data_IF_660251160580
#
_entry.id   IF_660251160580
#
_cell.length_a   1.000
_cell.length_b   1.000
_cell.length_c   1.000
_cell.angle_alpha   90.00
_cell.angle_beta   90.00
_cell.angle_gamma   90.00
#
_symmetry.space_group_name_H-M   'P 1'
#
loop_
_entity.id
_entity.type
_entity.pdbx_description
1 polymer ?
#
# COMPACT_ATOMS: atom_id res chain seq x y z
N UNK A 1 -7.82 1.06 -17.91
CA UNK A 1 -9.52 0.83 -17.96
C UNK A 1 -9.63 2.58 -16.70
N UNK A 2 -10.35 3.18 -16.69
CA UNK A 2 -10.86 4.13 -16.08
C UNK A 2 -11.65 3.19 -15.15
N UNK A 3 -11.16 3.44 -14.08
CA UNK A 3 -12.16 2.89 -12.41
C UNK A 3 -13.23 3.52 -12.53
N UNK A 4 -14.15 3.57 -12.74
CA UNK A 4 -15.87 3.64 -11.86
C UNK A 4 -15.72 2.65 -11.03
N UNK A 5 -15.04 3.56 -10.20
CA UNK A 5 -15.48 3.02 -8.68
C UNK A 5 -16.85 3.98 -8.33
N UNK A 6 -17.66 3.74 -8.48
CA UNK A 6 -19.03 4.59 -8.18
C UNK A 6 -19.49 3.88 -6.60
N UNK A 7 -19.32 4.76 -5.83
CA UNK A 7 -20.01 4.28 -4.28
C UNK A 7 -20.24 2.97 -4.27
N UNK A 8 -18.84 2.16 -3.99
CA UNK A 8 -19.40 0.80 -3.48
C UNK A 8 -20.06 1.10 -1.86
N UNK A 9 -21.35 0.79 -1.65
CA UNK A 9 -21.11 0.71 -0.12
C UNK A 9 -21.32 -1.07 0.01
N UNK A 10 -20.74 -0.96 1.36
CA UNK A 10 -19.98 -2.54 1.97
C UNK A 10 -21.15 -2.84 2.48
N UNK A 11 -21.98 -2.25 3.58
CA UNK A 11 -23.02 -2.23 4.21
C UNK A 11 -24.26 -3.03 3.37
N UNK A 12 -24.01 -2.58 2.14
CA UNK A 12 -25.47 -3.06 0.91
C UNK A 12 -24.66 -4.23 0.30
N UNK A 13 -23.82 -4.84 0.37
CA UNK A 13 -23.45 -6.45 0.27
C UNK A 13 -23.76 -7.22 0.69
N UNK A 14 -24.26 -8.04 -0.18
CA UNK A 14 -24.66 -9.35 0.12
C UNK A 14 -23.69 -10.86 0.87
N UNK A 15 -23.30 -11.65 1.37
CA UNK A 15 -22.75 -11.99 1.74
C UNK A 15 -21.83 -12.98 0.86
N UNK A 16 -22.29 -13.12 -0.19
CA UNK A 16 -21.14 -13.77 -1.84
C UNK A 16 -20.57 -12.59 -2.47
N UNK A 17 -21.28 -11.04 -2.44
CA UNK A 17 -20.81 -9.53 -3.46
C UNK A 17 -19.52 -9.66 -2.17
N UNK A 18 -19.63 -9.69 -1.00
CA UNK A 18 -18.63 -9.10 0.11
C UNK A 18 -17.65 -10.20 -0.06
N UNK A 19 -17.66 -11.74 -0.14
CA UNK A 19 -16.42 -12.68 -0.39
C UNK A 19 -15.44 -12.59 -1.55
N UNK A 20 -16.43 -12.18 -2.46
CA UNK A 20 -15.78 -12.17 -3.89
C UNK A 20 -14.91 -10.56 -3.83
N UNK A 21 -15.96 -9.35 -3.86
CA UNK A 21 -14.89 -8.51 -3.16
C UNK A 21 -13.66 -8.85 -2.63
N UNK A 22 -14.00 -9.62 -1.56
CA UNK A 22 -12.63 -9.25 -0.64
C UNK A 22 -11.22 -10.17 -0.88
N UNK A 23 -11.97 -10.95 -1.74
CA UNK A 23 -11.06 -12.69 -2.46
C UNK A 23 -9.75 -11.27 -3.04
N UNK A 24 -9.64 -10.88 -4.03
CA UNK A 24 -8.44 -10.27 -4.84
C UNK A 24 -7.61 -10.10 -3.05
N UNK A 25 -7.82 -8.98 -2.57
CA UNK A 25 -7.46 -8.17 -1.62
C UNK A 25 -6.61 -9.39 -0.48
N UNK A 26 -7.38 -10.69 -0.11
CA UNK A 26 -6.59 -11.20 0.94
C UNK A 26 -5.71 -12.48 0.42
N UNK A 27 -5.81 -12.37 -1.40
CA UNK A 27 -4.73 -13.65 -2.10
C UNK A 27 -3.54 -12.70 -2.73
N UNK A 28 -2.74 -10.96 -2.07
CA UNK A 28 -2.04 -10.95 -2.75
C UNK A 28 -0.95 -11.33 -2.96
N UNK A 29 0.39 -11.17 -3.19
CA UNK A 29 1.65 -11.85 -3.23
C UNK A 29 2.33 -11.36 -2.28
N UNK A 30 2.16 -10.57 -1.78
CA UNK A 30 2.78 -10.18 -0.44
C UNK A 30 2.47 -10.83 1.02
N UNK A 31 1.84 -11.47 1.04
CA UNK A 31 1.87 -12.82 2.14
C UNK A 31 2.32 -14.24 1.96
N UNK A 32 2.75 -14.32 0.54
CA UNK A 32 4.06 -15.05 0.09
C UNK A 32 5.43 -14.71 0.60
N UNK A 33 5.26 -13.68 0.06
CA UNK A 33 6.75 -12.17 0.00
C UNK A 33 7.04 -12.31 1.26
N UNK A 34 5.85 -12.13 2.17
CA UNK A 34 6.46 -11.82 3.93
C UNK A 34 6.66 -13.43 4.05
N UNK A 35 6.80 -14.28 4.24
CA UNK A 35 6.93 -15.88 4.84
C UNK A 35 8.24 -16.03 4.34
N UNK A 36 8.78 -15.73 2.62
CA UNK A 36 10.22 -15.48 1.93
C UNK A 36 11.08 -14.76 2.97
N UNK A 37 10.48 -13.75 3.14
CA UNK A 37 11.34 -12.43 4.00
C UNK A 37 11.53 -12.87 5.25
N UNK A 38 10.72 -13.07 5.99
CA UNK A 38 10.73 -14.19 7.41
C UNK A 38 11.61 -15.26 7.20
N UNK A 39 12.13 -16.19 6.52
CA UNK A 39 12.62 -16.89 6.34
C UNK A 39 14.47 -16.49 6.11
N UNK A 40 14.57 -15.21 5.49
CA UNK A 40 15.79 -14.60 5.41
C UNK A 40 16.51 -14.03 6.55
N UNK A 41 15.14 -13.53 7.39
CA UNK A 41 15.51 -12.66 8.60
C UNK A 41 15.93 -13.95 9.78
N UNK A 42 15.14 -14.88 9.40
CA UNK A 42 15.63 -16.12 10.22
C UNK A 42 17.45 -16.57 10.17
N UNK A 43 17.37 -16.78 8.81
CA UNK A 43 18.51 -16.62 8.44
C UNK A 43 20.13 -16.38 8.79
N UNK A 44 19.75 -14.81 9.03
CA UNK A 44 20.51 -13.78 9.07
C UNK A 44 21.42 -13.99 7.84
N UNK A 45 20.89 -13.37 7.22
CA UNK A 45 21.63 -13.02 5.41
C UNK A 45 21.81 -11.88 5.73
N UNK A 46 22.68 -11.58 4.89
CA UNK A 46 23.53 -10.55 4.28
C UNK A 46 22.51 -9.19 3.86
N UNK A 47 23.08 -8.05 3.96
CA UNK A 47 22.23 -7.04 3.80
C UNK A 47 21.84 -6.83 2.38
N UNK A 48 22.01 -7.22 1.58
CA UNK A 48 22.01 -7.06 0.07
C UNK A 48 20.43 -8.03 -0.58
N UNK A 49 20.91 -9.38 0.08
CA UNK A 49 20.28 -10.47 0.31
C UNK A 49 19.23 -10.41 0.99
N UNK A 50 18.58 -9.56 2.29
CA UNK A 50 17.40 -9.01 2.93
C UNK A 50 16.88 -7.47 2.33
N UNK A 51 17.81 -7.28 1.61
CA UNK A 51 17.26 -5.98 1.10
C UNK A 51 16.12 -6.26 -0.23
N UNK A 52 16.37 -7.15 -1.32
CA UNK A 52 16.08 -8.29 -1.84
C UNK A 52 14.29 -8.35 -1.67
N UNK A 53 14.46 -9.37 -0.39
CA UNK A 53 13.29 -9.78 -0.11
C UNK A 53 12.37 -8.96 0.59
N UNK A 54 13.28 -7.83 1.21
CA UNK A 54 12.22 -6.55 2.00
C UNK A 54 11.61 -5.92 0.65
N UNK A 55 12.31 -5.72 -0.54
CA UNK A 55 11.66 -4.49 -1.74
C UNK A 55 10.69 -5.62 -2.15
N UNK A 56 10.52 -7.00 -2.54
CA UNK A 56 9.11 -7.58 -2.98
C UNK A 56 7.87 -7.40 -1.79
N UNK A 57 8.24 -7.82 -0.91
CA UNK A 57 7.34 -7.44 0.46
C UNK A 57 6.65 -6.01 0.52
N UNK A 58 7.46 -4.88 0.59
CA UNK A 58 7.02 -3.96 0.17
C UNK A 58 6.63 -3.29 -1.04
N UNK A 59 6.85 -3.37 -2.17
CA UNK A 59 5.96 -3.23 -3.35
C UNK A 59 4.94 -4.17 -3.13
N UNK A 60 4.83 -5.10 -3.21
CA UNK A 60 2.98 -5.95 -2.77
C UNK A 60 2.42 -5.45 -2.15
N UNK A 61 3.11 -4.94 -0.81
CA UNK A 61 1.99 -3.98 0.11
C UNK A 61 1.87 -2.72 -0.51
N UNK A 62 2.71 -1.97 -1.08
CA UNK A 62 2.26 -0.38 -1.73
C UNK A 62 1.40 -0.39 -2.83
N UNK A 63 2.26 -0.96 -3.70
CA UNK A 63 1.16 -1.12 -4.82
C UNK A 63 0.32 -2.12 -5.29
N UNK A 64 -0.21 -3.17 -4.42
CA UNK A 64 -1.36 -3.95 -4.20
C UNK A 64 -2.12 -3.56 -3.58
N UNK A 65 -1.90 -3.96 -2.28
CA UNK A 65 -2.74 -4.26 -1.20
C UNK A 65 -3.18 -2.99 -0.39
N UNK A 66 -2.34 -1.95 -0.04
CA UNK A 66 -2.48 -1.08 0.62
C UNK A 66 -2.80 0.03 -0.62
N UNK A 67 -2.86 0.02 -2.10
CA UNK A 67 -3.59 0.90 -2.97
C UNK A 67 -4.73 0.48 -2.74
N UNK A 68 -5.44 -0.83 -3.05
CA UNK A 68 -7.13 -1.41 -2.85
C UNK A 68 -7.66 -0.74 -1.96
N UNK A 69 -7.03 -0.96 -0.79
CA UNK A 69 -7.37 -0.50 0.81
C UNK A 69 -7.90 1.12 0.76
N UNK A 70 -6.81 1.69 0.39
CA UNK A 70 -6.75 3.91 0.74
C UNK A 70 -7.96 3.77 0.02
N UNK A 71 -8.27 2.94 -1.54
CA UNK A 71 -9.64 3.59 -2.08
C UNK A 71 -10.95 3.21 -1.70
N UNK A 72 -10.55 2.29 -1.04
CA UNK A 72 -11.73 1.61 -0.07
C UNK A 72 -12.05 2.59 1.33
N UNK A 73 -11.33 3.67 1.99
CA UNK A 73 -10.70 3.83 3.42
C UNK A 73 -12.41 4.39 3.58
N UNK A 74 -12.93 5.48 3.37
CA UNK A 74 -13.89 6.25 3.55
C UNK A 74 -15.17 5.10 3.58
N UNK A 75 -15.49 4.44 2.85
CA UNK A 75 -16.44 3.60 3.08
C UNK A 75 -16.23 2.54 4.27
N UNK A 76 -15.10 2.15 4.08
CA UNK A 76 -14.73 1.01 5.38
C UNK A 76 -15.42 1.62 6.74
N UNK A 77 -14.39 2.65 6.92
CA UNK A 77 -14.50 3.96 8.12
C UNK A 77 -15.95 4.17 8.47
N UNK A 78 -16.98 4.79 7.76
CA UNK A 78 -18.33 4.75 7.54
C UNK A 78 -19.20 3.87 7.74
N UNK A 79 -18.75 2.59 7.17
CA UNK A 79 -19.45 1.44 7.38
C UNK A 79 -19.12 1.03 9.10
N UNK A 80 -17.95 1.32 9.56
CA UNK A 80 -17.51 0.68 10.36
C UNK A 80 -17.81 1.38 11.95
N UNK A 81 -17.82 2.64 11.45
CA UNK A 81 -18.67 4.10 12.50
C UNK A 81 -20.22 3.82 12.46
N UNK A 82 -21.26 3.07 11.64
CA UNK A 82 -22.14 2.61 11.88
C UNK A 82 -22.54 1.32 12.81
N UNK A 83 -21.71 0.40 13.12
CA UNK A 83 -21.64 -0.41 14.32
C UNK A 83 -20.79 0.02 15.94
N UNK A 84 -22.32 -0.10 16.64
CA UNK A 84 -21.87 0.18 18.76
C UNK A 84 -20.81 -0.57 18.68
N UNK A 85 -20.73 -2.30 17.87
CA UNK A 85 -20.19 -3.52 18.73
C UNK A 85 -18.54 -3.19 18.62
N UNK A 86 -18.41 -2.32 17.79
CA UNK A 86 -16.59 -2.34 17.18
C UNK A 86 -16.16 -0.62 17.70
N UNK A 87 -16.59 -0.59 19.12
CA UNK A 87 -16.34 0.68 19.92
C UNK A 87 -14.61 0.21 20.03
N UNK A 88 -14.23 -0.90 20.27
CA UNK A 88 -12.56 -1.03 20.08
C UNK A 88 -11.54 -0.93 19.03
N UNK A 89 -12.63 -0.88 17.80
CA UNK A 89 -12.02 -0.65 16.43
C UNK A 89 -11.92 0.93 16.40
N UNK A 90 -12.99 1.74 16.35
CA UNK A 90 -13.17 2.58 16.48
C UNK A 90 -12.13 3.72 17.37
N UNK A 91 -11.39 3.30 18.29
CA UNK A 91 -10.77 3.88 19.71
C UNK A 91 -9.33 3.26 19.48
N UNK A 92 -9.08 2.39 18.54
CA UNK A 92 -7.92 2.55 17.40
C UNK A 92 -7.58 3.39 15.86
N UNK A 93 -8.70 3.64 15.71
CA UNK A 93 -8.58 4.86 14.29
C UNK A 93 -8.85 5.81 14.81
N UNK A 94 -9.36 6.27 15.89
CA UNK A 94 -8.86 7.40 16.66
C UNK A 94 -7.52 7.88 16.98
N UNK A 95 -6.71 6.76 17.34
CA UNK A 95 -5.75 6.82 17.86
C UNK A 95 -5.08 6.85 16.18
N UNK A 96 -4.82 6.20 15.34
CA UNK A 96 -4.58 6.79 14.07
C UNK A 96 -4.77 7.74 13.55
N UNK A 97 -5.62 8.68 13.48
CA UNK A 97 -5.90 9.75 12.98
C UNK A 97 -5.26 10.74 13.64
N UNK A 98 -4.99 10.41 15.38
CA UNK A 98 -4.72 11.40 15.94
C UNK A 98 -3.17 11.96 15.65
N UNK A 99 -2.27 10.89 15.28
CA UNK A 99 -0.68 10.93 14.56
C UNK A 99 -0.51 10.96 12.93
N UNK A 100 -2.25 10.32 12.29
CA UNK A 100 -1.31 10.21 11.27
C UNK A 100 -1.34 12.05 10.15
N UNK A 101 -0.48 12.39 10.02
CA UNK A 101 -0.09 13.30 8.68
C UNK A 101 -1.16 13.23 7.36
N UNK A 102 -1.17 12.05 6.90
CA UNK A 102 -1.15 12.03 5.06
C UNK A 102 -2.88 11.49 5.22
N UNK A 103 -3.32 11.70 4.28
CA UNK A 103 -4.89 11.31 3.46
C UNK A 103 -4.90 10.07 2.86
N UNK A 104 -5.88 9.56 2.68
CA UNK A 104 -5.93 8.36 1.69
C UNK A 104 -5.35 8.80 0.77
N UNK A 105 -6.26 10.09 -0.49
CA UNK A 105 -5.82 10.05 -1.79
C UNK A 105 -4.50 11.03 -1.82
N UNK A 106 -3.61 11.55 -0.62
CA UNK A 106 -2.33 11.72 -0.79
C UNK A 106 -1.64 10.50 -0.87
N UNK A 107 -1.62 9.38 0.19
CA UNK A 107 -0.93 8.06 0.26
C UNK A 107 -0.94 7.54 -1.47
N UNK A 108 -2.18 7.62 -1.82
CA UNK A 108 -2.49 6.77 -3.56
C UNK A 108 -1.60 7.58 -4.52
N UNK A 109 -1.91 9.56 -4.04
CA UNK A 109 -0.64 10.52 -4.64
C UNK A 109 0.63 9.92 -5.14
N UNK A 110 0.99 9.62 -3.70
CA UNK A 110 2.56 9.41 -3.21
C UNK A 110 2.85 7.89 -4.37
N UNK A 111 2.04 6.93 -4.01
CA UNK A 111 2.30 5.62 -4.31
C UNK A 111 2.33 5.89 -6.15
N UNK A 112 1.78 6.49 -7.08
CA UNK A 112 1.61 7.10 -7.88
C UNK A 112 2.69 7.66 -9.12
N UNK A 113 3.51 8.28 -7.93
CA UNK A 113 4.59 9.48 -8.33
C UNK A 113 3.86 10.79 -8.15
N UNK A 114 3.12 11.27 -7.62
CA UNK A 114 2.12 12.47 -7.46
C UNK A 114 2.93 13.23 -6.11
N UNK A 115 3.04 14.98 -6.90
CA UNK A 115 3.30 15.36 -5.66
C UNK A 115 2.70 15.46 -4.70
N UNK A 116 2.24 15.04 -3.41
CA UNK A 116 1.72 14.92 -2.14
C UNK A 116 1.72 16.11 -1.89
N UNK A 117 0.88 17.33 -1.60
CA UNK A 117 0.84 18.52 -0.45
C UNK A 117 0.81 18.05 0.94
N UNK A 118 1.46 17.26 1.09
CA UNK A 118 1.59 15.80 2.49
C UNK A 118 3.24 16.34 2.99
N UNK A 119 3.69 16.13 3.87
CA UNK A 119 4.79 16.12 4.63
C UNK A 119 5.67 15.15 4.07
N UNK A 120 7.01 14.83 3.41
CA UNK A 120 7.71 14.06 2.87
C UNK A 120 7.75 13.08 4.45
N UNK A 121 8.29 11.80 3.96
CA UNK A 121 8.98 11.18 5.39
C UNK A 121 10.47 11.10 5.10
N UNK A 122 10.96 11.45 6.63
CA UNK A 122 12.02 12.15 7.21
C UNK A 122 13.00 11.02 7.16
N UNK A 123 12.73 9.69 6.97
CA UNK A 123 13.55 8.31 7.62
C UNK A 123 13.69 7.64 5.66
N UNK A 124 14.94 7.69 5.55
CA UNK A 124 15.05 6.71 4.13
C UNK A 124 15.58 5.44 4.69
N UNK A 125 15.07 4.60 4.45
CA UNK A 125 15.29 3.06 4.97
C UNK A 125 16.31 2.58 4.31
N UNK A 126 17.35 3.24 2.96
CA UNK A 126 18.28 3.10 2.44
C UNK A 126 19.35 3.59 3.58
N UNK A 127 19.44 4.52 4.19
CA UNK A 127 20.13 4.96 5.12
C UNK A 127 19.60 4.32 6.44
N UNK A 128 19.31 3.46 6.88
CA UNK A 128 19.27 2.43 7.56
C UNK A 128 20.45 1.99 8.30
N UNK A 129 21.22 1.92 9.27
CA UNK A 129 22.33 0.78 9.65
C UNK A 129 21.62 -0.30 9.37
N UNK A 130 22.39 -1.47 9.08
CA UNK A 130 22.14 -2.84 9.19
C UNK A 130 20.58 -3.36 10.42
N UNK A 131 21.72 -3.30 11.69
CA UNK A 131 20.62 -3.66 12.50
C UNK A 131 19.18 -2.90 12.28
N UNK A 132 19.18 -1.23 12.59
CA UNK A 132 18.31 -1.00 12.43
C UNK A 132 17.40 -1.39 11.19
N UNK A 133 17.82 -1.28 10.09
CA UNK A 133 17.12 -1.98 9.05
C UNK A 133 16.32 -3.54 9.21
N UNK A 134 17.07 -4.18 9.66
CA UNK A 134 16.71 -5.68 10.31
C UNK A 134 15.51 -5.31 11.69
N UNK A 135 15.78 -4.94 11.88
CA UNK A 135 14.49 -4.39 13.27
C UNK A 135 13.08 -3.63 12.59
N UNK A 136 13.90 -2.93 11.44
CA UNK A 136 12.59 -2.50 10.49
C UNK A 136 12.10 -3.33 10.07
N UNK A 137 12.33 -4.15 9.42
CA UNK A 137 12.31 -5.64 8.16
C UNK A 137 11.43 -6.55 9.16
N UNK A 138 12.08 -6.85 10.36
CA UNK A 138 11.64 -7.46 11.46
C UNK A 138 9.98 -6.77 12.13
N UNK A 139 10.08 -5.55 12.13
CA UNK A 139 8.70 -5.13 12.37
C UNK A 139 7.39 -4.82 11.51
N UNK A 140 8.14 -4.61 10.02
CA UNK A 140 6.93 -5.10 8.95
C UNK A 140 6.70 -5.86 9.07
N UNK A 141 6.92 -7.44 9.03
CA UNK A 141 6.88 -8.95 8.80
C UNK A 141 5.90 -9.06 10.15
N UNK A 142 5.78 -8.38 10.88
CA UNK A 142 5.30 -8.80 12.44
C UNK A 142 4.23 -8.15 12.88
N UNK A 143 3.78 -7.44 11.55
CA UNK A 143 2.41 -6.35 11.95
C UNK A 143 1.38 -7.80 12.20
N UNK A 144 0.32 -7.26 12.78
CA UNK A 144 -0.52 -8.08 13.18
C UNK A 144 -1.44 -8.18 12.20
N UNK A 145 -1.66 -7.48 10.84
CA UNK A 145 -2.44 -7.41 9.73
C UNK A 145 -1.80 -8.73 8.80
N UNK A 146 -0.87 -9.47 9.20
CA UNK A 146 -0.56 -11.01 8.83
C UNK A 146 -1.39 -11.74 9.57
N UNK A 147 -1.93 -11.48 10.64
CA UNK A 147 -2.19 -12.68 11.74
C UNK A 147 -3.85 -12.33 11.14
N UNK A 148 -4.22 -11.27 11.20
CA UNK A 148 -5.82 -10.93 10.85
C UNK A 148 -6.10 -11.45 9.49
N UNK A 149 -5.48 -11.53 8.76
CA UNK A 149 -5.94 -12.12 7.25
C UNK A 149 -5.75 -13.23 7.37
N UNK A 150 -4.88 -14.30 8.04
CA UNK A 150 -5.16 -16.02 7.90
C UNK A 150 -6.56 -15.56 8.66
N UNK A 151 -7.01 -15.19 9.43
CA UNK A 151 -8.18 -15.16 10.47
C UNK A 151 -9.28 -15.04 9.30
N UNK A 152 -9.52 -13.93 8.47
CA UNK A 152 -10.06 -13.56 6.99
C UNK A 152 -10.27 -14.79 6.20
N UNK A 153 -9.16 -14.91 5.84
CA UNK A 153 -9.33 -16.54 5.02
C UNK A 153 -9.87 -17.52 5.54
N UNK A 154 -9.42 -17.92 6.73
CA UNK A 154 -9.97 -19.52 7.26
C UNK A 154 -11.52 -18.88 7.35
N UNK A 155 -12.25 -17.35 7.81
CA UNK A 155 -13.57 -17.51 7.22
C UNK A 155 -14.27 -17.32 6.14
N UNK A 156 -13.67 -16.90 5.21
CA UNK A 156 -13.61 -17.04 3.99
C UNK A 156 -14.02 -18.47 3.54
N UNK A 157 -13.35 -19.78 3.92
CA UNK A 157 -13.21 -21.16 3.84
C UNK A 157 -14.62 -21.93 4.08
N UNK A 158 -15.13 -21.37 4.77
CA UNK A 158 -16.57 -21.53 6.00
C UNK A 158 -17.23 -21.66 5.18
N UNK A 159 -18.81 -22.28 5.08
CA UNK A 159 -19.95 -22.58 4.53
C UNK A 159 -20.68 -20.90 4.72
N UNK A 160 -21.11 -20.09 3.42
CA UNK A 160 -21.76 -18.96 3.69
C UNK A 160 -23.07 -18.87 4.05
N UNK A 161 -23.19 -18.45 5.77
CA UNK A 161 -24.22 -18.18 6.52
C UNK A 161 -24.43 -17.16 6.81
N UNK A 162 -25.29 -16.21 7.80
CA UNK A 162 -25.37 -15.04 8.23
C UNK A 162 -24.71 -15.32 9.69
N UNK A 163 -24.26 -15.83 10.47
CA UNK A 163 -23.58 -15.91 11.55
C UNK A 163 -21.95 -15.90 11.13
N UNK A 164 -21.47 -16.78 9.69
CA UNK A 164 -20.34 -16.16 9.46
C UNK A 164 -20.03 -15.29 9.18
N UNK A 165 -20.98 -14.69 8.08
CA UNK A 165 -20.89 -13.23 7.05
C UNK A 165 -20.37 -12.36 8.33
N UNK A 166 -21.29 -12.22 9.19
CA UNK A 166 -20.72 -11.31 10.47
C UNK A 166 -19.36 -11.22 11.18
N UNK A 167 -19.20 -12.95 11.37
CA UNK A 167 -17.78 -13.08 11.72
C UNK A 167 -16.63 -11.97 10.57
N UNK A 168 -16.72 -12.94 9.17
CA UNK A 168 -16.19 -12.83 8.26
C UNK A 168 -16.34 -10.89 8.18
N UNK A 169 -17.18 -9.83 8.52
CA UNK A 169 -16.79 -8.50 8.26
C UNK A 169 -16.32 -7.99 9.77
N UNK A 170 -16.36 -8.67 10.94
CA UNK A 170 -15.73 -7.84 11.65
C UNK A 170 -14.00 -8.66 11.31
N UNK A 171 -13.94 -9.62 11.16
CA UNK A 171 -12.44 -9.77 10.76
C UNK A 171 -11.39 -9.16 10.09
N UNK A 172 -12.70 -8.49 8.95
CA UNK A 172 -12.28 -8.03 7.42
C UNK A 172 -11.91 -6.53 8.55
N UNK A 173 -12.79 -5.99 9.46
CA UNK A 173 -12.59 -4.50 9.88
C UNK A 173 -11.68 -4.31 10.64
N UNK A 174 -11.02 -5.54 11.37
CA UNK A 174 -9.72 -5.89 12.44
C UNK A 174 -8.29 -5.47 11.26
N UNK A 175 -8.46 -6.50 10.06
CA UNK A 175 -7.56 -6.54 9.44
C UNK A 175 -7.57 -5.25 8.69
N UNK A 176 -8.63 -4.08 8.48
CA UNK A 176 -8.22 -3.01 8.24
C UNK A 176 -7.64 -1.80 9.11
N UNK A 177 -8.29 -1.91 10.24
CA UNK A 177 -7.47 -1.40 11.12
C UNK A 177 -5.95 -1.59 11.07
N UNK A 178 -5.45 -2.72 11.03
CA UNK A 178 -4.58 -3.16 11.26
C UNK A 178 -3.31 -2.96 10.12
N UNK A 179 -4.50 -2.34 8.60
CA UNK A 179 -4.06 -1.57 7.61
C UNK A 179 -3.53 -0.31 7.86
N UNK A 180 -4.13 0.88 8.79
CA UNK A 180 -4.39 1.73 8.73
C UNK A 180 -2.90 2.35 10.22
N UNK A 181 -2.87 1.08 10.80
CA UNK A 181 -2.31 1.20 11.92
C UNK A 181 -0.15 0.86 11.02
N UNK A 182 -0.63 -0.01 10.31
CA UNK A 182 1.14 -0.06 9.76
C UNK A 182 1.10 1.20 8.09
N UNK A 183 0.16 1.75 7.67
CA UNK A 183 0.49 3.13 7.39
C UNK A 183 0.92 4.36 7.72
N UNK A 184 0.43 4.53 9.01
CA UNK A 184 0.67 5.36 10.33
C UNK A 184 2.21 4.99 10.51
N UNK A 185 2.43 3.35 10.77
CA UNK A 185 4.00 3.24 11.08
C UNK A 185 5.15 3.54 10.16
N UNK A 186 4.51 3.54 8.85
CA UNK A 186 5.34 3.70 7.60
C UNK A 186 5.44 4.90 6.95
N UNK A 187 4.67 5.65 7.31
CA UNK A 187 4.43 7.32 7.20
C UNK A 187 6.11 8.31 7.15
N UNK A 188 6.77 7.80 8.59
CA UNK A 188 7.83 8.52 8.68
C UNK A 188 9.21 8.55 8.07
N UNK A 189 8.71 6.50 6.84
CA UNK A 189 9.59 6.11 6.05
C UNK A 189 9.65 6.65 4.50
N UNK A 190 10.51 6.30 3.86
CA UNK A 190 11.16 7.13 2.32
C UNK A 190 11.74 5.53 1.53
N UNK A 191 11.12 4.79 1.19
CA UNK A 191 11.57 3.77 0.14
C UNK A 191 11.47 4.15 -0.75
N UNK A 192 12.19 4.34 -2.17
CA UNK A 192 12.23 4.72 -3.40
C UNK A 192 12.28 3.59 -3.92
N UNK A 193 11.87 2.00 -4.54
CA UNK A 193 12.35 1.28 -5.18
C UNK A 193 13.78 1.07 -6.62
N UNK A 194 13.72 2.29 -6.83
CA UNK A 194 14.44 2.48 -7.84
C UNK A 194 15.82 3.43 -7.35
N UNK A 195 15.68 3.44 -6.06
CA UNK A 195 17.02 4.33 -5.43
C UNK A 195 18.53 3.08 -5.18
N UNK A 196 19.20 3.45 -5.92
CA UNK A 196 20.55 2.97 -6.37
C UNK A 196 20.31 1.72 -7.71
N UNK A 197 19.41 2.03 -8.75
CA UNK A 197 19.47 1.27 -9.70
C UNK A 197 20.52 2.10 -10.67
N UNK A 198 21.08 1.32 -11.63
CA UNK A 198 21.87 2.12 -12.33
C UNK A 198 21.15 2.90 -13.67
N UNK A 199 21.05 3.51 -14.33
CA UNK A 199 20.27 4.21 -15.77
C UNK A 199 21.38 2.90 -16.75
N UNK A 200 20.64 2.57 -17.61
CA UNK A 200 21.36 2.05 -18.92
C UNK A 200 21.94 2.55 -19.57
N UNK A 201 23.39 2.78 -19.82
CA UNK A 201 24.18 3.97 -20.61
C UNK A 201 23.81 3.86 -21.77
N UNK A 202 22.45 3.01 -23.06
CA UNK A 202 22.09 4.05 -23.78
C UNK A 202 21.27 4.61 -23.61
N UNK A 203 20.09 4.58 -22.37
CA UNK A 203 19.15 5.45 -21.84
C UNK A 203 19.75 6.84 -21.13
N UNK A 204 21.12 6.38 -21.12
CA UNK A 204 21.90 7.63 -20.36
C UNK A 204 22.22 8.64 -21.19
N UNK A 205 22.68 8.10 -22.07
CA UNK A 205 22.84 8.58 -23.80
C UNK A 205 21.79 9.69 -24.47
N UNK A 206 20.93 9.11 -24.39
CA UNK A 206 19.82 9.51 -24.64
C UNK A 206 19.36 10.34 -23.95
N UNK A 207 19.13 10.43 -23.08
CA UNK A 207 18.18 11.60 -21.93
C UNK A 207 19.55 12.71 -21.78
N UNK A 208 21.31 12.55 -22.04
CA UNK A 208 22.19 13.37 -21.65
C UNK A 208 21.71 14.39 -23.37
N UNK A 209 21.67 13.60 -24.13
CA UNK A 209 21.34 14.06 -25.60
C UNK A 209 20.23 15.16 -25.77
N UNK A 210 18.77 14.41 -24.98
CA UNK A 210 17.64 15.24 -24.73
C UNK A 210 17.74 17.17 -24.25
N UNK A 211 18.85 15.96 -22.46
CA UNK A 211 18.83 17.87 -21.89
C UNK A 211 19.95 18.64 -22.76
N UNK A 212 21.10 18.57 -23.61
CA UNK A 212 21.74 19.16 -24.48
C UNK A 212 21.26 19.62 -25.22
N UNK A 213 20.33 18.85 -25.71
CA UNK A 213 19.53 19.78 -26.92
C UNK A 213 18.39 20.16 -26.66
N UNK A 214 17.50 20.17 -25.55
CA UNK A 214 16.84 21.70 -24.67
C UNK A 214 17.62 22.55 -24.17
N UNK A 215 18.97 22.49 -23.77
CA UNK A 215 19.86 23.25 -23.75
C UNK A 215 20.29 24.38 -24.60
N UNK A 216 20.23 23.74 -25.72
CA UNK A 216 21.00 24.31 -26.98
C UNK A 216 19.48 25.13 -27.42
N UNK A 217 18.41 24.95 -26.90
CA UNK A 217 17.41 25.74 -27.22
C UNK A 217 16.46 24.96 -28.23
N UNK A 218 16.82 23.56 -27.75
CA UNK A 218 15.77 22.93 -28.57
C UNK A 218 14.19 23.05 -28.48
N UNK A 219 13.23 22.07 -28.96
CA UNK A 219 11.74 21.89 -29.04
C UNK A 219 11.52 21.77 -27.16
N UNK A 220 10.75 22.47 -26.74
CA UNK A 220 10.06 22.09 -25.07
C UNK A 220 8.64 22.34 -25.20
N UNK A 221 8.09 21.02 -24.66
CA UNK A 221 6.67 21.17 -24.68
C UNK A 221 5.98 21.87 -23.28
N UNK A 222 4.90 22.96 -23.19
CA UNK A 222 4.24 22.95 -21.66
C UNK A 222 3.61 21.73 -21.34
N UNK A 223 3.66 21.51 -19.69
CA UNK A 223 3.11 20.63 -19.46
C UNK A 223 1.62 20.70 -19.64
N UNK A 224 0.97 21.90 -20.07
CA UNK A 224 -0.78 21.74 -20.82
C UNK A 224 -0.59 21.53 -22.33
N UNK A 225 0.20 21.23 -22.92
CA UNK A 225 0.47 21.52 -24.07
C UNK A 225 0.52 19.28 -24.39
N UNK A 226 1.11 18.78 -23.46
CA UNK A 226 1.06 17.52 -22.96
C UNK A 226 -0.17 16.95 -22.63
N UNK A 227 -0.52 17.69 -22.01
CA UNK A 227 -2.26 16.76 -21.04
C UNK A 227 -3.32 16.93 -22.12
N UNK A 228 -3.00 18.33 -23.11
CA UNK A 228 -3.56 18.31 -24.01
C UNK A 228 -4.08 17.20 -25.33
N UNK A 229 -2.12 16.91 -25.55
CA UNK A 229 -2.30 15.42 -26.50
C UNK A 229 -2.92 14.43 -25.98
N UNK A 230 -2.62 14.37 -24.68
CA UNK A 230 -3.11 12.57 -24.16
C UNK A 230 -4.69 12.98 -23.93
N UNK A 231 -5.32 14.06 -23.78
CA UNK A 231 -6.52 14.16 -24.01
C UNK A 231 -7.30 14.03 -25.43
N UNK A 232 -6.44 14.16 -26.27
CA UNK A 232 -6.66 13.81 -27.89
C UNK A 232 -6.90 12.42 -28.30
N UNK A 233 -5.80 11.63 -27.87
CA UNK A 233 -6.08 10.51 -28.11
C UNK A 233 -6.50 9.28 -27.24
N UNK A 234 -7.17 9.75 -25.80
CA UNK A 234 -7.98 9.06 -25.06
C UNK A 234 -9.57 9.27 -25.78
#
# INVERSE_FOLDING_TARGET
MPLNKTKLSLTDMTPVQFREWLRPIVNEALFADRDELLTLLAQNVDRETLTEGFRAVFEAYSYDLAFDLDVHEACVLTALEAHEEFGHLKQRVVAVQSERKTSATGRIARRLGGIPDMPMPTIRVTALSDDEFRTFAETLVNSELFADRERVVKLMKEPTSVANHLQLQSAFYEFFVCHLELEQFLEAYEYDPDEGLEIHPEVAEELERSIADVKAGGETYSLEEVFAEFEKEG
#
